data_IF_053894871791
#
_entry.id   IF_053894871791
#
_cell.length_a   1.000
_cell.length_b   1.000
_cell.length_c   1.000
_cell.angle_alpha   90.00
_cell.angle_beta   90.00
_cell.angle_gamma   90.00
#
_symmetry.space_group_name_H-M   'P 1'
#
loop_
_entity.id
_entity.type
_entity.pdbx_description
1 polymer ?
#
# COMPACT_ATOMS: atom_id res chain seq x y z
N UNK A 1 -13.16 -3.95 -6.14
CA UNK A 1 -12.30 -2.31 -6.28
C UNK A 1 -10.87 -3.20 -6.64
N UNK A 2 -10.06 -2.66 -7.43
CA UNK A 2 -8.87 -3.41 -8.06
C UNK A 2 -8.00 -2.44 -8.38
N UNK A 3 -7.23 -1.16 -7.42
CA UNK A 3 -6.41 -0.29 -7.63
C UNK A 3 -5.27 -0.64 -6.78
N UNK A 4 -4.08 -0.52 -7.74
CA UNK A 4 -2.29 -0.35 -7.23
C UNK A 4 -1.73 0.92 -7.43
N UNK A 5 -0.90 1.05 -6.32
CA UNK A 5 -0.03 2.50 -6.34
C UNK A 5 1.36 1.83 -7.05
N UNK A 6 1.43 2.56 -8.25
CA UNK A 6 3.04 2.14 -8.89
C UNK A 6 3.79 3.20 -8.95
N UNK A 7 5.14 3.16 -9.25
CA UNK A 7 5.81 4.14 -9.30
C UNK A 7 6.50 4.41 -10.34
N UNK A 8 6.75 5.08 -11.44
CA UNK A 8 7.10 5.37 -12.45
C UNK A 8 8.11 6.92 -12.99
N UNK A 9 9.09 6.46 -12.85
CA UNK A 9 10.00 7.26 -13.37
C UNK A 9 10.20 8.66 -11.95
N UNK A 10 9.96 8.02 -10.67
CA UNK A 10 10.14 8.60 -9.58
C UNK A 10 8.86 9.50 -9.10
N UNK A 11 7.22 9.57 -9.91
CA UNK A 11 6.50 10.08 -9.53
C UNK A 11 5.24 8.28 -9.30
N UNK A 12 4.29 8.56 -8.53
CA UNK A 12 3.38 7.92 -8.24
C UNK A 12 2.49 8.16 -9.10
N UNK A 13 1.42 6.90 -9.12
CA UNK A 13 0.52 6.64 -10.02
C UNK A 13 -0.28 6.07 -9.51
N UNK A 14 -1.86 5.58 -9.60
CA UNK A 14 -3.00 4.55 -9.85
C UNK A 14 -2.90 3.69 -11.16
N UNK A 15 -3.16 2.57 -10.69
CA UNK A 15 -2.98 2.03 -11.55
C UNK A 15 -4.03 0.60 -11.35
N UNK A 16 -4.59 -0.14 -12.75
CA UNK A 16 -4.94 -1.86 -12.00
C UNK A 16 -4.03 -2.65 -11.51
N UNK A 17 -4.80 -3.55 -10.53
CA UNK A 17 -3.53 -5.00 -10.71
C UNK A 17 -2.68 -5.14 -11.52
N UNK A 18 -1.30 -5.90 -11.70
CA UNK A 18 -0.62 -6.67 -12.76
C UNK A 18 -1.71 -8.04 -13.34
N UNK A 19 -1.89 -7.57 -14.55
CA UNK A 19 -3.04 -8.36 -15.22
C UNK A 19 -4.44 -8.29 -15.63
N UNK A 20 -4.72 -6.81 -15.35
CA UNK A 20 -5.93 -6.11 -15.38
C UNK A 20 -7.37 -6.06 -14.93
N UNK A 21 -7.26 -7.76 -14.15
CA UNK A 21 -8.23 -7.89 -13.42
C UNK A 21 -7.96 -7.64 -11.93
N UNK A 22 -9.33 -7.11 -11.19
CA UNK A 22 -9.34 -7.04 -9.79
C UNK A 22 -9.51 -8.78 -9.25
N UNK A 23 -9.07 -8.67 -7.98
CA UNK A 23 -9.62 -10.16 -7.42
C UNK A 23 -9.91 -9.78 -5.96
N UNK A 24 -11.42 -10.22 -5.56
CA UNK A 24 -12.05 -10.58 -4.49
C UNK A 24 -11.34 -11.48 -3.47
N UNK A 25 -10.84 -11.34 -1.77
CA UNK A 25 -10.51 -11.93 -1.50
C UNK A 25 -11.10 -11.98 -0.12
N UNK A 26 -11.39 -12.92 0.21
CA UNK A 26 -12.85 -12.90 1.92
C UNK A 26 -11.43 -12.71 2.93
N UNK A 27 -11.73 -12.08 3.60
CA UNK A 27 -10.98 -10.59 4.84
C UNK A 27 -11.75 -11.75 6.16
N UNK A 28 -11.21 -12.17 6.89
CA UNK A 28 -11.48 -13.06 8.13
C UNK A 28 -12.35 -11.35 9.16
N UNK A 29 -13.02 -12.24 9.74
CA UNK A 29 -13.66 -11.34 10.77
C UNK A 29 -12.52 -10.26 11.49
N UNK A 30 -11.84 -11.17 11.85
CA UNK A 30 -10.63 -10.54 12.94
C UNK A 30 -10.13 -9.27 12.16
N UNK A 31 -9.62 -9.59 11.11
CA UNK A 31 -9.11 -8.46 10.17
C UNK A 31 -9.93 -7.19 9.78
N UNK A 32 -11.52 -7.71 9.73
CA UNK A 32 -12.31 -6.45 9.60
C UNK A 32 -12.26 -5.82 10.24
N UNK A 33 -12.79 -6.45 11.98
CA UNK A 33 -12.66 -5.47 12.97
C UNK A 33 -11.39 -4.36 13.17
N UNK A 34 -10.70 -5.42 13.33
CA UNK A 34 -8.89 -4.12 13.22
C UNK A 34 -9.05 -3.27 12.11
N UNK A 35 -9.10 -3.89 10.78
CA UNK A 35 -9.04 -2.41 10.00
C UNK A 35 -10.41 -1.52 10.55
N UNK A 36 -11.40 -1.94 10.92
CA UNK A 36 -12.63 -0.99 11.22
C UNK A 36 -12.33 -0.16 12.58
N UNK A 37 -11.18 -0.79 13.56
CA UNK A 37 -10.22 0.19 14.26
C UNK A 37 -9.58 1.17 14.53
N UNK A 38 -8.97 0.55 12.99
CA UNK A 38 -7.48 1.40 12.75
C UNK A 38 -8.38 2.77 11.99
N UNK A 39 -9.62 2.61 10.92
CA UNK A 39 -10.05 4.02 10.59
C UNK A 39 -10.82 4.38 11.34
N UNK A 40 -11.13 4.18 12.89
CA UNK A 40 -11.80 5.39 13.53
C UNK A 40 -10.75 6.12 14.43
N UNK A 41 -9.20 5.26 14.86
CA UNK A 41 -8.36 5.91 15.25
C UNK A 41 -8.03 6.92 13.92
N UNK A 42 -7.67 6.76 13.19
CA UNK A 42 -7.13 6.66 11.90
C UNK A 42 -8.00 6.97 10.84
N UNK A 43 -8.09 8.64 10.63
CA UNK A 43 -8.92 9.42 9.47
C UNK A 43 -8.46 8.68 8.21
N UNK A 44 -9.60 7.94 7.15
CA UNK A 44 -8.68 7.74 6.03
C UNK A 44 -8.67 8.91 4.97
N UNK A 45 -7.24 9.34 4.59
CA UNK A 45 -7.37 10.30 3.87
C UNK A 45 -7.60 9.89 2.33
N UNK A 46 -7.94 11.47 1.94
CA UNK A 46 -8.10 11.23 -0.16
C UNK A 46 -6.84 11.86 -0.33
N UNK A 47 -6.47 11.05 -1.42
CA UNK A 47 -4.79 11.11 -2.47
C UNK A 47 -5.25 11.50 -4.20
N UNK A 48 -4.45 12.30 -4.20
CA UNK A 48 -5.51 12.57 -5.56
C UNK A 48 -4.04 12.21 -6.26
N UNK A 49 -3.59 10.90 -7.34
CA UNK A 49 -2.67 10.83 -8.24
C UNK A 49 -3.16 10.45 -9.50
N UNK A 50 -2.15 10.97 -10.57
CA UNK A 50 -2.37 10.77 -12.25
C UNK A 50 -2.45 9.03 -12.17
N UNK A 51 -3.57 8.65 -13.22
CA UNK A 51 -3.80 7.50 -13.58
C UNK A 51 -2.63 6.58 -14.65
N UNK A 52 -2.42 5.87 -14.68
CA UNK A 52 -1.58 4.94 -15.45
C UNK A 52 -0.22 5.34 -15.51
N UNK A 53 -0.44 6.77 -15.98
CA UNK A 53 0.85 7.48 -16.65
C UNK A 53 1.41 8.88 -15.67
N UNK A 54 2.07 9.51 -15.99
CA UNK A 54 2.68 10.64 -14.62
C UNK A 54 1.71 11.71 -15.66
N UNK A 55 1.25 12.00 -16.46
CA UNK A 55 1.04 12.96 -17.22
C UNK A 55 -0.78 12.27 -17.67
N UNK A 56 -1.26 11.54 -16.97
CA UNK A 56 -2.59 10.65 -16.80
C UNK A 56 -3.31 11.43 -16.37
N UNK A 57 -5.09 11.59 -16.59
CA UNK A 57 -5.87 11.97 -15.47
C UNK A 57 -5.86 11.91 -14.15
N UNK A 58 -6.00 13.03 -13.09
CA UNK A 58 -6.18 12.96 -11.86
C UNK A 58 -7.20 11.81 -11.38
N UNK A 59 -7.29 11.22 -10.15
CA UNK A 59 -8.06 10.43 -9.87
C UNK A 59 -7.87 10.63 -8.30
N UNK A 60 -9.07 10.94 -7.76
CA UNK A 60 -8.25 10.86 -5.85
C UNK A 60 -9.07 9.42 -5.28
N UNK A 61 -8.64 8.75 -4.91
CA UNK A 61 -8.51 7.87 -3.76
C UNK A 61 -8.21 7.98 -2.58
N UNK A 62 -9.25 7.19 -1.39
CA UNK A 62 -9.68 7.26 0.12
C UNK A 62 -8.15 6.29 0.40
N UNK A 63 -7.44 6.38 1.28
CA UNK A 63 -6.75 5.51 1.58
C UNK A 63 -6.70 5.10 2.97
N UNK A 64 -7.27 3.88 3.52
CA UNK A 64 -6.76 3.04 4.99
C UNK A 64 -5.70 3.23 5.76
N UNK A 65 -4.66 3.13 4.82
CA UNK A 65 -3.28 3.58 5.26
C UNK A 65 -2.39 4.64 4.93
N UNK A 66 -2.18 5.39 5.50
CA UNK A 66 -1.05 6.68 5.02
C UNK A 66 -0.13 6.84 5.62
N UNK A 67 1.14 7.06 5.61
CA UNK A 67 2.64 8.09 5.39
C UNK A 67 2.38 9.28 6.89
N UNK A 68 3.72 9.33 7.29
CA UNK A 68 3.46 10.53 8.62
C UNK A 68 3.00 11.89 7.74
N UNK A 69 3.54 11.74 5.99
CA UNK A 69 3.43 13.11 5.20
C UNK A 69 1.75 13.35 4.57
N UNK A 70 0.44 12.13 5.14
CA UNK A 70 -0.40 12.69 5.05
C UNK A 70 -0.44 12.02 2.97
N UNK A 71 0.33 10.90 2.72
CA UNK A 71 -0.14 10.24 1.58
C UNK A 71 0.46 8.87 1.56
N UNK A 72 0.24 8.49 0.69
CA UNK A 72 0.51 6.96 0.40
C UNK A 72 1.90 6.26 1.31
N UNK A 73 1.93 5.57 1.69
CA UNK A 73 2.41 4.73 2.55
C UNK A 73 3.37 3.83 1.31
N UNK A 74 4.79 4.37 1.60
CA UNK A 74 6.39 4.23 0.70
C UNK A 74 6.62 2.76 1.10
N UNK A 75 6.61 2.07 0.25
CA UNK A 75 6.62 0.24 0.32
C UNK A 75 8.24 0.46 0.64
N UNK A 76 9.58 1.05 0.39
CA UNK A 76 11.09 0.88 1.16
C UNK A 76 10.74 1.48 2.72
N UNK A 77 9.64 2.39 3.26
CA UNK A 77 9.92 3.02 4.56
C UNK A 77 9.09 1.97 5.43
N UNK A 78 8.11 1.39 4.80
CA UNK A 78 7.00 0.85 5.43
C UNK A 78 8.22 -1.04 5.45
N UNK A 79 8.64 -1.08 4.77
CA UNK A 79 9.56 -2.54 4.87
C UNK A 79 11.09 -2.50 5.78
N UNK A 80 11.81 -1.03 6.04
CA UNK A 80 12.52 -1.16 6.91
C UNK A 80 12.80 -0.32 7.68
N UNK A 81 11.40 0.46 7.95
CA UNK A 81 10.76 0.79 9.74
C UNK A 81 10.29 -0.29 10.22
N UNK A 82 9.25 -0.93 9.85
CA UNK A 82 7.99 -1.53 10.47
C UNK A 82 8.29 -3.29 10.28
N UNK A 83 8.09 -3.72 8.88
CA UNK A 83 8.23 -4.96 8.78
C UNK A 83 9.27 -5.79 9.24
N UNK A 84 10.40 -5.15 8.69
CA UNK A 84 11.90 -6.12 8.94
C UNK A 84 12.11 -6.10 10.48
N UNK A 85 11.93 -5.15 11.19
CA UNK A 85 11.77 -5.13 12.79
C UNK A 85 10.98 -5.87 13.33
N UNK A 86 9.67 -5.89 12.83
CA UNK A 86 8.58 -6.45 13.51
C UNK A 86 8.78 -7.81 13.25
N UNK A 87 9.51 -9.02 12.06
CA UNK A 87 9.72 -9.68 11.81
C UNK A 87 11.37 -10.39 12.71
N UNK A 88 11.98 -9.43 12.69
CA UNK A 88 12.94 -9.83 14.00
C UNK A 88 12.68 -9.94 15.25
N UNK A 89 11.88 -9.16 15.92
CA UNK A 89 11.49 -9.10 17.42
C UNK A 89 10.70 -10.80 16.87
N UNK A 90 9.69 -11.30 15.90
CA UNK A 90 9.49 -12.08 16.22
C UNK A 90 10.23 -13.38 16.10
N UNK A 91 11.03 -13.63 15.54
CA UNK A 91 11.73 -14.65 15.65
C UNK A 91 12.52 -15.17 14.05
N UNK A 92 12.04 -14.59 12.91
CA UNK A 92 11.55 -15.30 11.65
C UNK A 92 12.89 -14.77 11.15
N UNK A 93 13.33 -15.74 10.44
CA UNK A 93 14.42 -15.18 9.30
C UNK A 93 13.75 -14.08 8.33
N UNK A 94 14.77 -12.99 8.30
CA UNK A 94 14.76 -12.48 7.08
C UNK A 94 14.84 -13.32 5.66
N UNK A 95 13.35 -12.92 4.54
CA UNK A 95 13.76 -13.88 3.54
C UNK A 95 14.35 -13.04 2.40
N UNK A 96 16.02 -13.52 2.10
CA UNK A 96 16.93 -12.64 1.63
C UNK A 96 16.37 -12.11 0.66
N UNK A 97 16.53 -10.86 -0.10
CA UNK A 97 16.38 -9.94 -0.89
C UNK A 97 16.37 -10.77 -2.27
N UNK A 98 15.93 -10.75 -3.53
CA UNK A 98 16.07 -11.42 -4.44
C UNK A 98 17.22 -10.44 -5.46
N UNK A 99 18.20 -10.92 -5.27
CA UNK A 99 19.19 -10.83 -6.37
C UNK A 99 19.12 -11.48 -7.41
N UNK A 100 18.61 -10.97 -8.45
CA UNK A 100 18.68 -11.97 -9.67
C UNK A 100 19.74 -11.09 -10.64
N UNK A 101 20.94 -12.00 -11.07
CA UNK A 101 21.94 -11.24 -11.60
C UNK A 101 21.78 -11.94 -13.10
#
# INVERSE_FOLDING_TARGET
MGHHLKRIRGKYVFALPKGGKARDVPIPKALAATLKGHTKEFEPISVTLPWRTPDGHLTTRRLVFSGPEGNHVRVSNFNDHHWKPALATSGSPESRDGTVG
#
